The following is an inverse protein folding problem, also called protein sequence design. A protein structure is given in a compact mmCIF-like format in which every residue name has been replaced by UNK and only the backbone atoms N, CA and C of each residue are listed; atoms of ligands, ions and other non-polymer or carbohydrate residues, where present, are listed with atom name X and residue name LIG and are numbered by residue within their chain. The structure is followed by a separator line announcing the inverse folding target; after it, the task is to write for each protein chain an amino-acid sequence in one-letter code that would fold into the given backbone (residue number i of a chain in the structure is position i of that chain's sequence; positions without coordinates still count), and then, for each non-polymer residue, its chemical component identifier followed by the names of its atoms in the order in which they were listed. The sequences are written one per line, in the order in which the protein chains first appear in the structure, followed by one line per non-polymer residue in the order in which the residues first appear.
data_IF_218303247987
#
_entry.id   IF_218303247987
#
_cell.length_a   1.000
_cell.length_b   1.000
_cell.length_c   1.000
_cell.angle_alpha   90.00
_cell.angle_beta   90.00
_cell.angle_gamma   90.00
#
_symmetry.space_group_name_H-M   'P 1'
#
loop_
_entity.id
_entity.type
_entity.pdbx_description
1 polymer ?
#
# COMPACT_ATOMS: atom_id res chain seq x y z
N UNK A 1 -15.29 22.73 -2.20
CA UNK A 1 -14.24 21.75 -2.40
C UNK A 1 -13.73 22.18 -3.72
N UNK A 2 -12.24 21.87 -4.09
CA UNK A 2 -11.79 20.80 -5.68
C UNK A 2 -11.75 19.93 -5.25
N UNK A 3 -12.15 19.00 -6.97
CA UNK A 3 -11.60 17.28 -6.84
C UNK A 3 -10.34 17.68 -7.18
N UNK A 4 -9.71 16.63 -7.18
CA UNK A 4 -8.53 16.18 -7.84
C UNK A 4 -8.57 14.84 -7.85
N UNK A 5 -7.73 14.15 -9.55
CA UNK A 5 -8.53 12.99 -10.07
C UNK A 5 -6.95 12.82 -10.36
N UNK A 6 -6.38 11.59 -9.96
CA UNK A 6 -5.13 11.32 -10.16
C UNK A 6 -4.82 9.93 -11.27
N UNK A 7 -4.23 9.79 -11.96
CA UNK A 7 -3.87 8.92 -12.87
C UNK A 7 -2.38 8.01 -12.50
N UNK A 8 -1.93 6.94 -12.14
CA UNK A 8 -1.14 7.05 -11.61
C UNK A 8 -0.30 6.02 -12.54
N UNK A 9 0.81 5.81 -13.17
CA UNK A 9 1.15 5.09 -14.08
C UNK A 9 2.66 4.78 -14.35
N UNK A 10 3.34 3.78 -14.53
CA UNK A 10 4.69 3.45 -14.76
C UNK A 10 5.07 4.61 -15.63
N UNK A 11 6.43 5.25 -15.65
CA UNK A 11 6.70 5.99 -16.78
C UNK A 11 7.43 5.35 -18.11
N UNK A 12 7.81 3.81 -17.89
CA UNK A 12 8.42 3.05 -18.98
C UNK A 12 7.56 2.57 -19.81
N UNK A 13 6.19 1.72 -19.22
CA UNK A 13 5.59 1.18 -19.77
C UNK A 13 3.71 2.08 -20.25
N UNK A 14 3.70 3.12 -19.57
CA UNK A 14 2.68 3.74 -19.55
C UNK A 14 1.88 3.11 -18.68
N UNK A 15 2.08 1.98 -18.21
CA UNK A 15 0.63 0.68 -17.82
C UNK A 15 0.33 1.93 -16.65
N UNK A 16 -0.69 1.42 -15.70
CA UNK A 16 -1.63 1.64 -15.00
C UNK A 16 -0.86 1.15 -13.54
N UNK A 17 -0.76 1.47 -12.75
CA UNK A 17 0.30 0.86 -11.61
C UNK A 17 -0.12 1.47 -9.88
N UNK A 18 -0.32 0.37 -9.43
CA UNK A 18 -0.88 0.63 -7.94
C UNK A 18 0.55 1.22 -7.15
N UNK A 19 -0.13 1.87 -6.17
CA UNK A 19 1.08 2.87 -5.32
C UNK A 19 0.62 3.52 -3.54
N UNK A 20 1.60 4.17 -2.83
CA UNK A 20 0.69 4.35 -1.80
C UNK A 20 0.55 6.14 -1.89
N UNK A 21 -0.49 6.32 -1.78
CA UNK A 21 -0.57 8.06 -1.60
C UNK A 21 -0.78 8.70 -0.68
N UNK A 22 -0.66 9.75 -0.53
CA UNK A 22 -0.55 10.47 0.94
C UNK A 22 -0.96 12.18 0.11
N UNK A 23 -1.75 12.67 0.65
CA UNK A 23 -2.49 14.10 0.68
C UNK A 23 -2.74 14.80 1.40
N UNK A 24 -2.07 16.02 1.27
CA UNK A 24 -1.73 16.94 2.64
C UNK A 24 -2.41 18.19 1.86
N UNK A 25 -3.97 18.60 2.43
CA UNK A 25 -4.45 19.78 2.19
C UNK A 25 -3.90 21.08 2.72
N UNK A 26 -4.22 22.33 2.55
CA UNK A 26 -3.76 23.30 2.87
C UNK A 26 -3.77 23.88 4.58
N UNK A 27 -4.53 22.94 5.54
CA UNK A 27 -4.59 23.31 6.94
C UNK A 27 -3.31 21.64 7.18
N UNK A 28 -2.77 21.14 6.62
CA UNK A 28 -2.28 20.01 6.95
C UNK A 28 -3.13 18.18 7.16
N UNK A 29 -4.23 18.49 7.26
CA UNK A 29 -4.65 17.07 7.13
C UNK A 29 -4.63 16.58 6.08
N UNK A 30 -4.82 15.00 5.99
CA UNK A 30 -4.91 14.03 5.36
C UNK A 30 -5.84 13.87 4.66
N UNK A 31 -5.81 13.66 3.34
CA UNK A 31 -7.29 13.81 2.38
C UNK A 31 -6.74 12.48 1.78
N UNK A 32 -7.92 11.61 1.92
CA UNK A 32 -7.87 9.76 0.95
C UNK A 32 -9.56 10.04 0.12
N UNK A 33 -9.73 9.42 -0.35
CA UNK A 33 -11.07 8.86 -0.85
C UNK A 33 -12.06 8.04 -0.14
N UNK A 34 -13.05 8.10 0.43
CA UNK A 34 -14.00 8.10 1.06
C UNK A 34 -13.72 6.50 1.43
N UNK A 35 -13.58 5.34 0.55
CA UNK A 35 -14.02 3.89 0.23
C UNK A 35 -12.21 3.55 0.32
N UNK A 36 -11.50 3.99 0.32
CA UNK A 36 -10.24 3.65 0.16
C UNK A 36 -9.31 2.53 1.34
N UNK A 37 -9.01 1.25 1.47
CA UNK A 37 -7.84 1.26 2.16
C UNK A 37 -7.07 2.17 2.99
N UNK A 38 -7.00 2.42 3.96
CA UNK A 38 -5.61 3.46 4.72
C UNK A 38 -4.74 2.48 5.06
N UNK A 39 -3.34 3.29 5.61
CA UNK A 39 -2.68 2.65 6.42
C UNK A 39 -3.41 2.96 7.99
N UNK A 40 -3.01 2.08 8.73
CA UNK A 40 -3.12 1.93 9.92
C UNK A 40 -2.23 2.10 11.09
N UNK A 41 -1.83 2.24 11.87
CA UNK A 41 -0.67 2.73 12.80
C UNK A 41 0.14 3.58 12.38
N UNK A 42 1.07 3.80 13.58
CA UNK A 42 2.11 5.12 12.94
C UNK A 42 3.18 5.54 12.03
N UNK A 43 3.54 6.66 11.70
CA UNK A 43 4.16 6.98 10.55
C UNK A 43 3.07 7.91 9.75
N UNK A 44 3.71 8.19 8.95
CA UNK A 44 2.78 9.31 7.58
C UNK A 44 1.69 8.18 7.34
N UNK A 45 0.56 9.09 7.42
CA UNK A 45 -0.63 8.44 6.69
C UNK A 45 -0.67 8.04 5.38
N UNK A 46 -1.14 7.04 4.59
CA UNK A 46 -1.38 7.13 3.18
C UNK A 46 -3.00 6.23 2.81
N UNK A 47 -3.09 6.48 1.60
CA UNK A 47 -3.73 5.27 1.02
C UNK A 47 -3.44 4.49 0.01
N UNK A 48 -3.76 3.19 -0.09
CA UNK A 48 -3.81 2.24 -0.81
C UNK A 48 -4.41 2.67 -2.53
N UNK A 49 -3.83 2.65 -3.48
CA UNK A 49 -4.39 3.17 -4.83
C UNK A 49 -3.92 2.27 -6.34
N UNK A 50 -4.95 1.63 -7.03
CA UNK A 50 -4.86 0.73 -7.97
C UNK A 50 -4.87 1.18 -9.32
N UNK A 51 -3.67 2.88 -9.22
CA UNK A 51 -3.56 3.29 -10.27
C UNK A 51 -4.52 4.84 -10.56
N UNK A 52 -5.61 4.77 -10.04
CA UNK A 52 -6.39 6.01 -10.06
C UNK A 52 -7.14 6.05 -8.91
N UNK A 53 -7.17 7.88 -8.70
CA UNK A 53 -8.20 8.42 -7.21
C UNK A 53 -8.55 9.08 -7.59
N UNK A 54 -9.92 9.38 -6.93
CA UNK A 54 -10.51 11.09 -7.08
C UNK A 54 -10.81 11.18 -5.48
N UNK A 55 -10.66 12.71 -5.30
CA UNK A 55 -10.64 13.01 -3.86
C UNK A 55 -10.93 14.37 -4.24
N UNK A 56 -11.66 14.92 -2.36
CA UNK A 56 -12.49 16.61 -2.43
C UNK A 56 -11.04 17.09 -1.49
N UNK A 57 -10.95 18.40 -2.07
CA UNK A 57 -9.59 18.86 -1.02
C UNK A 57 -10.03 20.35 -0.55
N UNK A 58 -9.89 21.48 0.41
CA UNK A 58 -10.20 22.67 0.27
C UNK A 58 -9.52 23.40 -0.62
N UNK A 59 -10.26 24.83 -0.75
CA UNK A 59 -8.89 25.70 -1.41
C UNK A 59 -7.66 25.69 -0.98
N UNK A 60 -6.37 26.33 -1.65
CA UNK A 60 -4.99 26.34 -0.99
C UNK A 60 -4.29 25.56 -1.34
N UNK A 61 -3.33 25.44 -0.96
CA UNK A 61 -2.18 24.70 -1.26
C UNK A 61 -2.17 23.10 -0.70
N UNK A 62 -1.64 22.09 -1.97
CA UNK A 62 -2.20 20.80 -1.70
C UNK A 62 -0.45 20.22 -2.53
N UNK A 63 -0.26 19.16 -1.13
CA UNK A 63 1.09 18.46 -1.14
C UNK A 63 0.75 16.95 -1.44
N UNK A 64 1.23 16.15 -2.38
CA UNK A 64 0.84 15.21 -2.90
C UNK A 64 2.42 13.89 -3.16
N UNK A 65 2.25 13.32 -2.32
CA UNK A 65 3.75 11.68 -2.32
C UNK A 65 2.67 10.94 -2.76
N UNK A 66 3.57 10.32 -4.27
CA UNK A 66 3.04 8.88 -4.63
C UNK A 66 4.37 7.85 -4.04
N UNK A 67 4.29 6.93 -3.58
CA UNK A 67 4.94 6.15 -3.48
C UNK A 67 5.05 4.53 -3.98
N UNK A 68 6.02 4.27 -4.90
CA UNK A 68 5.61 2.09 -5.41
C UNK A 68 7.18 1.42 -4.16
N UNK A 69 6.80 0.36 -3.81
CA UNK A 69 8.03 -0.08 -3.30
C UNK A 69 8.87 0.37 -3.25
N UNK A 70 10.23 0.12 -3.43
CA UNK A 70 11.50 0.48 -3.02
C UNK A 70 12.57 0.61 -4.80
N UNK A 71 12.27 0.25 -5.66
CA UNK A 71 12.44 0.32 -6.86
C UNK A 71 12.06 1.52 -8.14
N UNK A 72 11.33 2.78 -7.38
CA UNK A 72 10.36 3.33 -8.17
C UNK A 72 11.15 4.95 -6.79
N UNK A 73 11.21 5.82 -7.90
CA UNK A 73 11.59 7.48 -7.29
C UNK A 73 10.08 7.86 -6.69
N UNK A 74 10.15 8.42 -5.30
CA UNK A 74 9.39 8.94 -5.10
C UNK A 74 8.83 10.60 -6.13
N UNK A 75 7.11 9.95 -6.05
CA UNK A 75 6.69 11.40 -6.99
C UNK A 75 6.48 12.56 -5.78
N UNK A 76 6.80 13.52 -5.67
CA UNK A 76 5.94 14.91 -4.89
C UNK A 76 5.50 15.94 -5.75
N UNK A 77 4.38 16.36 -5.52
CA UNK A 77 3.78 17.22 -6.07
C UNK A 77 3.13 18.00 -4.75
N UNK A 78 3.20 19.50 -5.32
CA UNK A 78 2.82 20.34 -4.67
C UNK A 78 2.12 21.55 -5.71
N UNK A 79 0.52 21.80 -5.24
CA UNK A 79 -0.10 22.71 -6.68
C UNK A 79 -1.06 23.40 -5.67
N UNK A 80 -2.17 24.24 -6.00
CA UNK A 80 -3.08 24.93 -6.02
C UNK A 80 -4.21 24.88 -6.20
N UNK A 81 -5.07 24.41 -4.89
CA UNK A 81 -6.45 24.30 -5.13
C UNK A 81 -7.73 25.43 -5.24
N UNK A 82 -7.98 25.65 -6.64
CA UNK A 82 -9.13 26.80 -6.37
C UNK A 82 -10.57 26.04 -5.83
N UNK A 83 -11.60 26.82 -5.37
CA UNK A 83 -12.92 26.54 -5.49
C UNK A 83 -13.51 25.94 -6.50
N UNK A 84 -13.93 24.57 -6.46
CA UNK A 84 -14.84 24.32 -7.62
C UNK A 84 -13.48 23.93 -8.78
N UNK A 85 -12.96 23.51 -9.11
CA UNK A 85 -11.88 23.39 -9.69
C UNK A 85 -12.07 21.94 -10.40
N UNK A 86 -12.01 21.39 -11.13
CA UNK A 86 -11.64 20.02 -11.23
C UNK A 86 -10.23 20.46 -11.56
N UNK A 87 -9.05 18.94 -11.55
CA UNK A 87 -7.94 18.88 -11.48
C UNK A 87 -7.51 17.15 -11.22
N UNK A 88 -6.84 17.61 -13.00
CA UNK A 88 -6.32 16.02 -13.09
C UNK A 88 -5.21 15.83 -13.59
N UNK A 89 -4.29 14.97 -13.00
CA UNK A 89 -2.67 15.08 -12.77
C UNK A 89 -2.57 13.79 -13.44
N UNK A 90 -1.63 13.54 -13.51
CA UNK A 90 -0.55 12.37 -14.63
C UNK A 90 0.26 12.61 -13.19
N UNK A 91 0.79 10.88 -13.17
CA UNK A 91 1.36 10.82 -12.06
C UNK A 91 2.65 9.87 -12.43
N UNK A 92 3.43 9.94 -13.16
CA UNK A 92 4.32 8.93 -13.58
C UNK A 92 5.52 8.62 -12.83
N UNK A 93 5.05 7.28 -12.27
CA UNK A 93 6.23 6.61 -11.51
C UNK A 93 7.38 6.11 -12.05
N UNK A 94 8.92 6.74 -11.77
CA UNK A 94 10.02 6.51 -12.67
C UNK A 94 10.35 5.32 -11.79
N UNK A 95 10.82 3.91 -12.31
CA UNK A 95 11.82 3.01 -11.76
C UNK A 95 13.06 3.45 -11.87
N UNK A 96 13.81 3.55 -11.12
CA UNK A 96 15.11 3.79 -10.83
C UNK A 96 16.38 2.22 -10.51
N UNK A 97 15.47 1.17 -10.70
CA UNK A 97 16.10 -0.17 -10.44
C UNK A 97 15.31 -1.21 -10.88
N UNK A 98 15.70 -1.78 -11.97
CA UNK A 98 14.89 -3.33 -12.34
C UNK A 98 15.84 -4.25 -11.64
N UNK A 99 15.49 -5.25 -10.86
CA UNK A 99 15.85 -5.62 -9.92
C UNK A 99 15.50 -7.47 -10.29
N UNK A 100 14.01 -7.37 -10.70
CA UNK A 100 13.69 -8.91 -11.24
C UNK A 100 14.32 -9.05 -12.54
N UNK A 101 14.56 -8.20 -13.24
CA UNK A 101 15.59 -8.60 -14.30
C UNK A 101 16.64 -9.37 -14.20
N UNK A 102 17.23 -9.23 -13.20
CA UNK A 102 18.53 -9.84 -12.41
C UNK A 102 18.38 -10.75 -11.74
N UNK A 103 16.99 -10.93 -11.58
CA UNK A 103 16.54 -12.68 -10.63
C UNK A 103 16.75 -11.93 -9.01
N UNK A 104 16.66 -10.72 -8.80
CA UNK A 104 16.48 -10.49 -7.41
C UNK A 104 15.07 -9.77 -7.61
N UNK A 105 14.32 -10.44 -6.50
CA UNK A 105 12.75 -10.29 -5.63
C UNK A 105 12.72 -9.69 -4.71
N UNK A 106 11.57 -8.62 -4.58
CA UNK A 106 11.64 -8.05 -3.50
C UNK A 106 10.37 -8.80 -2.25
N UNK A 107 10.41 -8.86 -1.23
CA UNK A 107 9.40 -9.52 -0.47
C UNK A 107 8.96 -9.05 0.93
N UNK A 108 8.24 -9.48 1.12
CA UNK A 108 7.95 -8.95 2.67
C UNK A 108 7.47 -10.50 3.62
N UNK A 109 8.39 -10.82 4.50
CA UNK A 109 8.57 -12.34 5.21
C UNK A 109 7.71 -12.12 6.53
N UNK A 110 6.96 -10.73 6.92
CA UNK A 110 6.10 -10.92 8.30
C UNK A 110 5.56 -9.60 8.30
N UNK A 111 4.56 -9.37 8.40
CA UNK A 111 3.46 -8.64 8.61
C UNK A 111 2.43 -9.09 9.25
N UNK A 112 2.00 -8.63 10.24
CA UNK A 112 0.34 -8.64 10.94
C UNK A 112 -0.33 -7.32 10.67
N UNK A 113 -1.24 -7.81 10.58
CA UNK A 113 -2.65 -6.39 10.52
C UNK A 113 -3.26 -6.18 11.79
N UNK A 114 -3.50 -5.23 12.19
CA UNK A 114 -3.79 -4.58 13.44
C UNK A 114 -5.09 -5.20 13.66
N UNK A 115 -5.82 -4.85 14.74
CA UNK A 115 -7.02 -5.91 15.18
C UNK A 115 -7.97 -4.34 14.75
N UNK A 116 -7.41 -3.28 14.42
CA UNK A 116 -8.58 -2.24 13.90
C UNK A 116 -8.33 -1.98 12.62
N UNK A 117 -8.14 -3.55 11.71
CA UNK A 117 -7.70 -3.25 10.17
C UNK A 117 -9.09 -3.92 9.84
N UNK A 118 -10.14 -2.52 9.18
CA UNK A 118 -11.68 -3.26 9.02
C UNK A 118 -11.46 -3.71 7.66
N UNK A 119 -10.39 -3.48 6.62
CA UNK A 119 -10.50 -4.21 5.21
C UNK A 119 -9.59 -4.84 5.12
N UNK A 120 -9.21 -6.02 6.19
CA UNK A 120 -8.07 -7.42 6.03
C UNK A 120 -7.85 -7.72 4.61
N UNK A 121 -8.62 -8.54 3.98
CA UNK A 121 -8.69 -9.07 2.79
C UNK A 121 -8.90 -8.20 1.90
N UNK A 122 -8.86 -6.85 1.37
CA UNK A 122 -8.55 -5.90 0.09
C UNK A 122 -7.21 -5.43 0.73
N UNK A 123 -6.62 -5.37 2.09
CA UNK A 123 -5.17 -4.67 2.24
C UNK A 123 -4.15 -5.81 1.73
N UNK A 124 -4.49 -7.11 2.32
CA UNK A 124 -3.99 -8.36 1.77
C UNK A 124 -4.11 -8.38 0.04
N UNK A 125 -4.49 -8.35 -0.78
CA UNK A 125 -4.94 -8.29 -2.35
C UNK A 125 -3.78 -6.48 -2.41
N UNK A 126 -3.90 -5.62 -1.90
CA UNK A 126 -3.63 -4.47 -2.55
C UNK A 126 -1.88 -4.49 -2.03
N UNK A 127 -1.05 -4.93 -0.75
CA UNK A 127 -0.28 -4.69 -0.41
C UNK A 127 0.65 -5.41 -1.14
N UNK A 128 1.27 -6.53 -1.67
CA UNK A 128 2.43 -7.01 -2.70
C UNK A 128 2.35 -5.88 -3.64
N UNK A 129 1.07 -4.97 -4.73
CA UNK A 129 1.05 -4.06 -5.98
C UNK A 129 1.66 -3.25 -5.27
N UNK A 130 1.35 -2.21 -3.71
CA UNK A 130 1.84 -1.02 -3.76
C UNK A 130 3.01 -0.64 -3.30
N UNK A 131 3.97 -2.32 -2.82
CA UNK A 131 5.08 -2.00 -2.28
C UNK A 131 6.04 -2.96 -3.36
N UNK A 132 5.31 -3.18 -4.08
CA UNK A 132 6.22 -4.40 -5.72
C UNK A 132 6.49 -5.26 -5.09
N UNK A 133 6.13 -6.33 -4.39
CA UNK A 133 6.56 -7.13 -3.53
C UNK A 133 6.69 -8.69 -4.43
N UNK A 134 7.13 -9.47 -5.10
CA UNK A 134 6.78 -10.61 -5.32
C UNK A 134 6.36 -11.86 -4.57
N UNK A 135 7.20 -11.44 -3.47
CA UNK A 135 6.26 -12.74 -2.25
C UNK A 135 5.75 -11.66 -1.05
N UNK A 136 4.59 -11.95 -0.20
CA UNK A 136 4.02 -11.22 0.81
C UNK A 136 4.05 -12.63 1.80
N UNK A 137 4.50 -12.68 2.87
CA UNK A 137 4.00 -13.45 3.86
C UNK A 137 3.38 -12.95 4.94
N UNK A 138 2.40 -12.86 5.26
CA UNK A 138 1.65 -12.22 6.13
C UNK A 138 1.32 -13.46 7.59
N UNK A 139 1.16 -13.36 8.61
CA UNK A 139 2.04 -13.89 9.79
C UNK A 139 0.39 -13.74 10.85
N UNK A 140 0.05 -15.18 10.71
CA UNK A 140 -0.66 -15.43 11.92
C UNK A 140 -0.29 -15.71 13.14
N UNK A 141 -1.02 -15.11 14.31
CA UNK A 141 -0.31 -15.68 15.75
C UNK A 141 -1.59 -15.70 16.27
N UNK A 142 -1.55 -17.09 16.81
CA UNK A 142 -3.24 -17.97 17.50
C UNK A 142 -2.59 -17.39 19.11
N UNK A 143 -2.89 -16.35 19.81
CA UNK A 143 -2.66 -16.02 21.15
C UNK A 143 -3.51 -15.09 21.44
N UNK A 144 -4.38 -15.65 22.26
CA UNK A 144 -5.46 -14.44 23.27
C UNK A 144 -5.46 -13.56 23.25
N UNK A 145 -3.91 -12.72 24.14
CA UNK A 145 -3.56 -11.68 23.57
C UNK A 145 -3.30 -10.45 22.67
N UNK A 146 -3.56 -10.97 21.14
CA UNK A 146 -2.80 -10.74 20.24
C UNK A 146 -3.81 -10.52 19.00
N UNK A 147 -4.47 -9.75 19.29
CA UNK A 147 -5.83 -10.04 18.08
C UNK A 147 -5.65 -9.49 17.11
N UNK A 148 -5.02 -9.61 16.52
CA UNK A 148 -4.53 -9.48 14.95
C UNK A 148 -5.59 -9.62 13.84
N UNK A 149 -6.17 -8.52 12.95
CA UNK A 149 -7.25 -9.01 11.91
C UNK A 149 -6.43 -9.90 10.78
N UNK A 150 -5.09 -10.50 10.56
CA UNK A 150 -4.99 -11.01 9.97
C UNK A 150 -4.63 -12.97 10.38
N UNK A 151 -5.50 -13.13 11.55
CA UNK A 151 -5.67 -14.07 12.42
C UNK A 151 -6.66 -14.98 11.70
N UNK A 152 -7.47 -14.11 10.97
CA UNK A 152 -8.50 -14.67 10.22
C UNK A 152 -8.39 -15.41 9.55
N UNK A 153 -7.06 -15.40 8.91
CA UNK A 153 -6.96 -16.18 7.22
C UNK A 153 -6.56 -17.09 7.27
N UNK A 154 -7.02 -18.54 6.22
CA UNK A 154 -6.43 -19.34 6.60
C UNK A 154 -5.11 -19.70 6.09
N UNK A 155 -4.64 -20.63 6.37
CA UNK A 155 -2.94 -20.93 6.25
C UNK A 155 -2.72 -21.31 4.70
N UNK A 156 -1.54 -21.13 4.42
CA UNK A 156 -1.05 -21.61 2.91
C UNK A 156 -1.44 -20.32 2.14
N UNK A 157 -0.76 -20.61 0.90
CA UNK A 157 -1.04 -19.53 -0.85
C UNK A 157 -2.65 -19.19 -0.47
N UNK A 158 -2.48 -17.71 -0.68
CA UNK A 158 -4.45 -17.13 -1.22
C UNK A 158 -4.05 -16.92 -2.52
N UNK A 159 -5.02 -17.72 -3.18
CA UNK A 159 -4.84 -17.98 -4.59
C UNK A 159 -5.67 -17.13 -5.26
N UNK A 160 -6.76 -16.26 -4.51
CA UNK A 160 -7.56 -15.72 -4.78
C UNK A 160 -6.73 -13.72 -4.85
N UNK A 161 -5.68 -13.65 -4.34
CA UNK A 161 -5.28 -12.41 -4.61
C UNK A 161 -3.69 -12.80 -5.25
N UNK A 162 -3.28 -14.00 -4.89
CA UNK A 162 -2.04 -14.00 -5.92
C UNK A 162 -2.03 -14.28 -7.26
N UNK A 163 -0.97 -13.78 -7.61
CA UNK A 163 -0.67 -13.49 -9.00
C UNK A 163 0.63 -14.41 -9.72
N UNK A 164 1.05 -14.32 -10.81
CA UNK A 164 2.34 -15.33 -11.42
C UNK A 164 3.33 -13.80 -11.17
N UNK A 165 3.32 -12.98 -10.50
CA UNK A 165 4.07 -12.16 -10.13
C UNK A 165 3.89 -11.47 -8.64
N UNK A 166 2.95 -11.64 -8.31
CA UNK A 166 2.86 -11.99 -6.80
C UNK A 166 2.30 -12.68 -5.72
N UNK A 167 2.70 -13.53 -5.13
CA UNK A 167 2.65 -14.45 -4.46
C UNK A 167 2.24 -14.36 -2.97
N UNK A 168 1.07 -14.28 -2.38
CA UNK A 168 0.98 -14.26 -1.20
C UNK A 168 0.42 -15.61 -0.72
N UNK A 169 1.03 -15.98 0.91
CA UNK A 169 1.05 -16.39 1.55
C UNK A 169 1.16 -16.41 3.22
N UNK A 170 0.20 -17.33 3.57
CA UNK A 170 -0.48 -17.10 5.24
C UNK A 170 0.34 -17.64 5.92
N UNK A 171 1.70 -17.71 6.53
CA UNK A 171 2.16 -18.21 7.75
C UNK A 171 2.09 -18.28 8.91
N UNK A 172 2.01 -19.29 9.80
CA UNK A 172 2.36 -18.96 11.33
C UNK A 172 3.79 -18.42 11.67
N UNK A 173 3.50 -17.66 12.81
CA UNK A 173 4.66 -17.30 13.67
C UNK A 173 4.80 -17.93 14.74
N UNK A 174 5.59 -18.31 15.08
CA UNK A 174 5.83 -19.21 16.10
C UNK A 174 6.43 -18.46 17.06
N UNK A 175 6.22 -18.26 18.30
CA UNK A 175 6.39 -17.38 19.31
C UNK A 175 6.81 -18.04 20.82
N UNK A 176 8.01 -18.73 20.85
CA UNK A 176 9.24 -19.49 22.02
C UNK A 176 9.15 -18.44 23.12
N UNK A 177 9.03 -18.45 24.24
CA UNK A 177 9.40 -17.68 25.73
C UNK A 177 10.80 -17.61 25.94
N UNK A 178 12.01 -17.75 24.72
CA UNK A 178 13.18 -18.02 24.90
C UNK A 178 13.97 -17.09 23.89
N UNK A 179 13.08 -15.66 23.45
CA UNK A 179 13.47 -14.72 23.12
C UNK A 179 14.05 -14.73 21.44
N UNK A 180 13.65 -15.68 20.67
CA UNK A 180 13.62 -15.71 19.27
C UNK A 180 11.87 -15.66 18.33
N UNK A 181 11.81 -14.85 17.46
CA UNK A 181 11.45 -14.99 16.20
C UNK A 181 11.29 -16.01 15.39
N UNK A 182 10.40 -17.27 14.95
CA UNK A 182 10.68 -17.47 13.78
C UNK A 182 9.27 -17.63 13.43
N UNK A 183 9.20 -16.98 11.83
CA UNK A 183 8.08 -17.37 10.97
C UNK A 183 8.61 -18.31 9.59
N UNK A 184 7.64 -19.21 10.11
CA UNK A 184 7.47 -20.24 9.09
C UNK A 184 6.35 -19.85 7.55
N UNK A 185 6.87 -19.79 6.80
CA UNK A 185 6.17 -20.11 5.72
C UNK A 185 5.70 -21.45 5.32
N UNK A 186 4.84 -21.79 4.80
CA UNK A 186 3.94 -23.16 4.33
C UNK A 186 4.39 -22.97 2.61
#
# INVERSE_FOLDING_TARGET
MATIRGTIFDATSGSPTAAKVHVLDSTGHFRAPADSVLKIGPGRPFFYCEGNFELDVPRGAVDILVERGTEYEPLKLSLSASPQANIDLELPLKRWADLPSQQWFPGNTHIHYDEKEQQPHERVRLEPHVHDFSVTVVSILQRNDLPYASNRFPLGVMNDVSTAHHVVDIGEENRHNASSHMGYGH
#
